data_IF_004643083346
#
_entry.id   IF_004643083346
#
_cell.length_a   1.000
_cell.length_b   1.000
_cell.length_c   1.000
_cell.angle_alpha   90.00
_cell.angle_beta   90.00
_cell.angle_gamma   90.00
#
_symmetry.space_group_name_H-M   'P 1'
#
loop_
_entity.id
_entity.type
_entity.pdbx_description
1 polymer ?
#
# COMPACT_ATOMS: atom_id res chain seq x y z
N UNK A 1 76.71 50.30 5.00
CA UNK A 1 75.48 49.40 5.74
C UNK A 1 74.57 48.04 5.24
N UNK A 2 75.51 47.54 4.86
CA UNK A 2 74.68 46.76 4.47
C UNK A 2 73.48 45.28 5.32
N UNK A 3 72.72 44.90 4.83
CA UNK A 3 72.12 43.25 5.24
C UNK A 3 71.12 43.75 6.25
N UNK A 4 69.62 43.46 5.53
CA UNK A 4 69.13 42.23 5.39
C UNK A 4 68.27 41.88 6.61
N UNK A 5 67.13 41.95 6.90
CA UNK A 5 66.20 40.39 6.48
C UNK A 5 64.94 40.52 8.01
N UNK A 6 64.06 40.00 7.37
CA UNK A 6 62.98 39.22 7.44
C UNK A 6 62.61 39.25 8.90
N UNK A 7 61.88 39.69 9.60
CA UNK A 7 60.80 39.47 10.37
C UNK A 7 59.54 39.13 10.34
N UNK A 8 59.05 38.25 8.89
CA UNK A 8 57.92 37.83 8.60
C UNK A 8 57.45 37.20 9.91
N UNK A 9 56.31 38.06 10.85
CA UNK A 9 55.91 37.37 11.70
C UNK A 9 54.40 37.12 11.10
N UNK A 10 54.72 35.58 10.55
CA UNK A 10 53.89 34.72 10.57
C UNK A 10 52.95 34.26 11.58
N UNK A 11 52.59 33.93 12.21
CA UNK A 11 51.13 33.16 12.24
C UNK A 11 49.56 33.54 12.26
N UNK A 12 49.68 33.96 10.82
CA UNK A 12 48.22 33.04 10.37
C UNK A 12 47.54 32.05 10.40
N UNK A 13 48.24 31.27 11.28
CA UNK A 13 48.22 29.62 11.22
C UNK A 13 46.81 29.41 11.93
N UNK A 14 46.35 30.12 12.91
CA UNK A 14 45.02 29.20 13.63
C UNK A 14 44.07 29.93 12.97
N UNK A 15 43.77 31.07 11.97
CA UNK A 15 42.60 31.41 11.51
C UNK A 15 42.25 29.97 10.54
N UNK A 16 42.77 29.99 9.87
CA UNK A 16 42.64 28.66 8.79
C UNK A 16 42.55 27.03 9.61
N UNK A 17 42.44 26.85 10.60
CA UNK A 17 41.80 25.92 11.26
C UNK A 17 40.61 25.10 10.93
N UNK A 18 39.66 26.19 11.40
CA UNK A 18 38.48 26.97 11.19
C UNK A 18 37.71 26.38 9.23
N UNK A 19 38.65 26.18 8.59
CA UNK A 19 38.55 26.21 7.14
C UNK A 19 39.42 24.62 6.63
N UNK A 20 39.83 23.63 7.63
CA UNK A 20 39.72 22.39 7.36
C UNK A 20 37.88 21.81 7.64
N UNK A 21 37.43 22.72 6.49
CA UNK A 21 35.74 22.84 6.73
C UNK A 21 35.49 21.45 5.71
N UNK A 22 34.82 20.24 6.58
CA UNK A 22 34.31 19.49 5.88
C UNK A 22 35.30 18.21 5.80
N UNK A 23 35.07 17.37 6.17
CA UNK A 23 35.70 16.28 5.29
C UNK A 23 34.81 15.88 4.63
N UNK A 24 35.17 15.16 3.57
CA UNK A 24 34.58 14.88 2.16
C UNK A 24 33.25 13.92 2.52
N UNK A 25 33.57 13.20 3.39
CA UNK A 25 32.51 11.94 3.81
C UNK A 25 31.28 12.36 4.54
N UNK A 26 31.58 13.45 5.33
CA UNK A 26 30.40 14.21 6.18
C UNK A 26 29.09 14.98 4.65
N UNK A 27 30.31 15.55 4.04
CA UNK A 27 29.08 16.26 2.68
C UNK A 27 28.67 14.73 2.23
N UNK A 28 28.88 13.60 2.08
CA UNK A 28 28.27 12.60 1.64
C UNK A 28 27.21 11.69 2.44
N UNK A 29 27.51 11.90 3.27
CA UNK A 29 26.81 11.61 4.23
C UNK A 29 25.35 12.79 4.92
N UNK A 30 25.60 13.88 4.33
CA UNK A 30 24.70 14.89 4.53
C UNK A 30 23.59 14.57 3.13
N UNK A 31 23.97 14.56 1.86
CA UNK A 31 23.41 14.26 0.65
C UNK A 31 22.99 13.26 0.83
N UNK A 32 23.49 11.81 1.69
CA UNK A 32 22.57 10.62 1.24
C UNK A 32 21.73 10.39 2.32
N UNK A 33 21.33 11.54 3.61
CA UNK A 33 20.31 11.72 4.59
C UNK A 33 19.68 12.71 3.24
N UNK A 34 19.58 13.24 2.84
CA UNK A 34 18.35 14.59 1.89
C UNK A 34 18.23 13.49 0.98
N UNK A 35 18.95 12.38 0.60
CA UNK A 35 18.63 12.16 -0.54
C UNK A 35 17.35 11.01 0.05
N UNK A 36 17.64 10.54 0.77
CA UNK A 36 16.46 9.78 2.06
C UNK A 36 15.60 10.14 2.16
N UNK A 37 15.84 11.52 3.06
CA UNK A 37 14.47 12.02 3.14
C UNK A 37 13.61 12.30 2.01
N UNK A 38 13.61 13.09 0.68
CA UNK A 38 13.19 13.23 -0.24
C UNK A 38 12.64 11.72 -0.80
N UNK A 39 13.31 11.35 -0.97
CA UNK A 39 12.86 9.72 -0.98
C UNK A 39 11.33 9.33 -0.28
N UNK A 40 11.94 9.42 1.09
CA UNK A 40 10.39 9.11 2.70
C UNK A 40 9.73 10.01 1.89
N UNK A 41 9.84 11.18 1.94
CA UNK A 41 8.89 12.36 1.64
C UNK A 41 7.77 11.82 0.04
N UNK A 42 8.50 11.80 -0.49
CA UNK A 42 7.73 11.46 -1.89
C UNK A 42 7.10 10.34 -1.76
N UNK A 43 7.46 9.15 -1.36
CA UNK A 43 6.82 7.99 -0.99
C UNK A 43 6.33 8.17 0.02
N UNK A 44 5.87 8.84 0.55
CA UNK A 44 5.10 9.17 2.06
C UNK A 44 4.08 10.50 1.25
N UNK A 45 3.82 10.84 0.37
CA UNK A 45 3.19 11.66 0.31
C UNK A 45 1.97 10.91 -1.36
N UNK A 46 2.81 10.05 -1.96
CA UNK A 46 2.09 9.74 -3.26
C UNK A 46 1.56 7.87 -3.27
N UNK A 47 2.80 7.53 -2.21
CA UNK A 47 2.08 6.13 -1.85
C UNK A 47 0.88 5.75 -1.03
N UNK A 48 0.63 4.44 -1.33
CA UNK A 48 -0.72 4.21 -0.44
C UNK A 48 -0.40 2.85 0.28
N UNK A 49 -1.05 2.30 1.32
CA UNK A 49 -1.17 1.31 2.03
C UNK A 49 -2.60 0.93 1.72
N UNK A 50 -2.85 0.13 1.11
CA UNK A 50 -4.33 -0.34 0.80
C UNK A 50 -4.52 -1.47 1.61
N UNK A 51 -5.53 -1.51 2.71
CA UNK A 51 -5.85 -2.28 3.38
C UNK A 51 -6.99 -3.25 2.99
N UNK A 52 -6.52 -4.33 2.19
CA UNK A 52 -7.00 -5.46 2.02
C UNK A 52 -8.03 -7.09 2.48
N UNK A 53 -8.93 -7.23 2.09
CA UNK A 53 -9.67 -8.53 2.75
C UNK A 53 -10.04 -9.16 1.45
N UNK A 54 -9.64 -10.59 1.58
CA UNK A 54 -9.03 -11.56 0.70
C UNK A 54 -10.97 -12.39 1.03
N UNK A 55 -10.79 -12.43 -0.59
CA UNK A 55 -12.06 -13.37 -0.74
C UNK A 55 -12.36 -13.75 -1.84
N UNK A 56 -13.65 -14.66 -2.58
CA UNK A 56 -13.71 -15.25 -4.23
C UNK A 56 -15.38 -14.68 -4.61
N UNK A 57 -14.76 -14.27 -5.98
CA UNK A 57 -15.73 -13.83 -7.20
C UNK A 57 -16.63 -15.20 -8.11
N UNK A 58 -17.15 -15.59 -7.72
CA UNK A 58 -17.89 -16.64 -8.90
C UNK A 58 -18.65 -15.70 -9.81
N UNK A 59 -18.34 -15.90 -11.03
CA UNK A 59 -19.20 -15.47 -12.38
C UNK A 59 -19.93 -16.52 -12.64
N UNK A 60 -21.27 -16.20 -12.37
CA UNK A 60 -22.38 -17.07 -13.52
C UNK A 60 -22.96 -16.22 -14.53
N UNK A 61 -22.89 -16.34 -15.83
CA UNK A 61 -23.78 -15.96 -16.85
C UNK A 61 -22.92 -14.78 -17.21
N UNK A 62 -21.75 -13.99 -16.88
CA UNK A 62 -20.79 -13.00 -17.24
C UNK A 62 -21.71 -12.37 -15.80
N UNK A 63 -22.42 -12.62 -14.84
CA UNK A 63 -22.65 -11.66 -13.69
C UNK A 63 -21.94 -12.55 -12.39
N UNK A 64 -20.78 -11.28 -12.12
CA UNK A 64 -20.11 -11.62 -11.32
C UNK A 64 -20.50 -11.25 -9.67
N UNK A 65 -20.70 -12.68 -8.47
CA UNK A 65 -21.39 -12.20 -7.38
C UNK A 65 -19.58 -12.53 -6.36
N UNK A 66 -19.41 -11.57 -5.72
CA UNK A 66 -18.58 -11.75 -4.48
C UNK A 66 -19.02 -12.07 -3.49
N UNK A 67 -18.21 -13.18 -2.67
CA UNK A 67 -19.29 -13.66 -1.19
C UNK A 67 -18.16 -13.24 0.11
N UNK A 68 -18.58 -12.30 0.81
CA UNK A 68 -17.95 -12.14 2.25
C UNK A 68 -18.87 -12.86 3.33
N UNK A 69 -18.02 -12.70 4.14
CA UNK A 69 -17.68 -13.25 5.39
C UNK A 69 -18.62 -11.80 6.44
N UNK A 70 -19.72 -12.57 7.09
CA UNK A 70 -20.71 -11.68 7.94
C UNK A 70 -19.55 -10.64 9.24
N UNK A 71 -18.62 -11.45 9.34
CA UNK A 71 -17.75 -10.51 10.26
C UNK A 71 -17.14 -9.51 9.77
N UNK A 72 -17.10 -9.30 8.12
CA UNK A 72 -16.19 -8.14 7.69
C UNK A 72 -17.44 -7.35 6.66
N UNK A 73 -18.82 -7.54 6.85
CA UNK A 73 -19.59 -6.87 6.20
C UNK A 73 -19.83 -5.94 7.05
N UNK A 74 -19.43 -5.40 7.97
CA UNK A 74 -19.70 -3.94 8.69
C UNK A 74 -18.54 -2.64 8.01
N UNK A 75 -17.54 -3.73 7.33
CA UNK A 75 -16.42 -2.85 6.61
C UNK A 75 -16.56 -2.19 4.94
N UNK A 76 -17.93 -3.57 4.93
CA UNK A 76 -17.74 -3.53 3.17
C UNK A 76 -19.16 -2.67 2.57
N UNK A 77 -19.21 -1.72 1.89
CA UNK A 77 -19.77 -0.72 0.58
C UNK A 77 -19.50 -0.56 -0.59
N UNK A 78 -21.07 -0.35 -0.74
CA UNK A 78 -21.60 0.48 -2.62
C UNK A 78 -20.30 1.48 -2.59
N UNK A 79 -19.60 0.93 -3.77
CA UNK A 79 -18.67 1.45 -4.70
C UNK A 79 -17.28 1.10 -4.06
N UNK A 80 -16.84 -0.01 -3.30
CA UNK A 80 -15.43 -0.23 -2.82
C UNK A 80 -15.19 -0.78 -3.98
N UNK A 81 -13.55 -1.08 -3.79
CA UNK A 81 -12.71 -1.27 -5.53
C UNK A 81 -12.69 -2.69 -4.80
N UNK A 82 -12.32 -3.53 -5.66
CA UNK A 82 -12.39 -4.94 -5.85
C UNK A 82 -11.39 -5.56 -7.08
N UNK A 83 -10.49 -6.33 -6.41
CA UNK A 83 -9.38 -6.76 -6.99
C UNK A 83 -9.35 -8.08 -7.71
N UNK A 84 -9.44 -8.50 -8.86
CA UNK A 84 -9.81 -10.01 -9.54
C UNK A 84 -8.00 -10.30 -9.92
N UNK A 85 -7.98 -11.71 -9.54
CA UNK A 85 -6.90 -12.11 -9.51
C UNK A 85 -5.09 -11.43 -9.24
N UNK A 86 -4.94 -10.40 -8.36
CA UNK A 86 -4.14 -9.64 -7.90
C UNK A 86 -3.83 -8.86 -8.87
N UNK A 87 -4.52 -8.39 -8.81
CA UNK A 87 -4.18 -6.80 -9.67
C UNK A 87 -4.40 -6.95 -11.08
N UNK A 88 -4.97 -7.99 -11.91
CA UNK A 88 -5.14 -7.91 -12.91
C UNK A 88 -6.61 -6.86 -13.54
N UNK A 89 -7.32 -6.45 -12.80
CA UNK A 89 -8.64 -5.81 -13.14
C UNK A 89 -9.34 -5.60 -11.91
N UNK A 90 -9.34 -4.36 -12.14
CA UNK A 90 -10.15 -3.59 -10.82
C UNK A 90 -11.52 -3.54 -11.32
N UNK A 91 -12.77 -3.74 -10.12
CA UNK A 91 -13.91 -3.54 -10.17
C UNK A 91 -14.67 -3.38 -9.01
N UNK A 92 -15.83 -2.69 -8.98
CA UNK A 92 -16.63 -2.14 -7.70
C UNK A 92 -17.39 -2.62 -7.06
N UNK A 93 -17.86 -2.73 -6.06
CA UNK A 93 -19.08 -3.28 -5.58
C UNK A 93 -20.23 -2.64 -6.14
N UNK A 94 -21.30 -2.82 -6.90
CA UNK A 94 -22.30 -2.35 -7.44
C UNK A 94 -23.39 -2.66 -6.18
N UNK A 95 -23.84 -3.38 -6.22
CA UNK A 95 -25.13 -3.86 -5.22
C UNK A 95 -24.50 -4.70 -3.84
N UNK A 96 -25.32 -5.05 -3.17
CA UNK A 96 -24.96 -5.98 -2.02
C UNK A 96 -26.42 -6.71 -1.22
N UNK A 97 -26.35 -7.70 -1.85
CA UNK A 97 -27.82 -8.49 -1.20
C UNK A 97 -27.79 -8.17 0.47
N UNK A 98 -28.95 -8.14 1.20
CA UNK A 98 -29.29 -7.68 2.68
C UNK A 98 -29.47 -9.16 3.28
N UNK A 99 -29.95 -9.96 2.34
CA UNK A 99 -29.98 -11.74 3.14
C UNK A 99 -28.47 -12.51 3.05
N UNK A 100 -28.21 -12.43 4.24
CA UNK A 100 -26.79 -13.89 3.71
C UNK A 100 -27.36 -15.12 3.66
N UNK A 101 -26.30 -15.75 2.95
CA UNK A 101 -26.56 -17.30 2.31
C UNK A 101 -25.78 -18.22 3.13
N UNK A 102 -26.16 -19.36 3.24
CA UNK A 102 -25.38 -20.24 4.44
C UNK A 102 -24.28 -20.78 3.47
N UNK A 103 -23.03 -21.24 3.69
CA UNK A 103 -22.03 -21.98 2.79
C UNK A 103 -22.97 -23.18 2.78
N UNK A 104 -23.45 -24.31 1.86
CA UNK A 104 -23.26 -25.19 1.55
C UNK A 104 -22.15 -26.21 1.19
N UNK A 105 -22.37 -27.51 0.70
CA UNK A 105 -21.44 -28.27 0.37
C UNK A 105 -21.48 -28.24 -1.50
N UNK A 106 -22.86 -27.93 -1.96
CA UNK A 106 -23.09 -27.43 -3.36
C UNK A 106 -22.23 -26.28 -3.85
N UNK A 107 -21.72 -25.62 -3.10
CA UNK A 107 -20.61 -24.70 -3.13
C UNK A 107 -19.27 -25.24 -3.19
N UNK A 108 -18.94 -24.67 -5.10
CA UNK A 108 -17.44 -25.04 -5.52
C UNK A 108 -16.45 -25.76 -4.52
N UNK A 109 -15.89 -26.45 -4.53
CA UNK A 109 -15.06 -26.11 -3.33
C UNK A 109 -13.35 -25.69 -3.65
N UNK A 110 -13.34 -25.31 -5.10
CA UNK A 110 -12.35 -24.53 -5.09
C UNK A 110 -12.92 -23.02 -4.66
N UNK A 111 -14.31 -22.61 -4.36
CA UNK A 111 -14.55 -21.12 -4.35
C UNK A 111 -13.97 -21.34 -2.79
N UNK A 112 -14.84 -22.19 -2.25
CA UNK A 112 -14.89 -22.34 -0.47
C UNK A 112 -13.43 -22.05 -0.08
N UNK A 113 -12.00 -22.96 -0.99
CA UNK A 113 -10.63 -23.02 -0.04
C UNK A 113 -9.96 -21.34 -0.54
N UNK A 114 -10.63 -21.06 -1.86
CA UNK A 114 -10.08 -19.37 -1.76
C UNK A 114 -11.04 -18.36 -1.33
N UNK A 115 -12.06 -18.19 -0.78
CA UNK A 115 -12.60 -17.62 0.09
C UNK A 115 -12.45 -17.52 1.74
N UNK A 116 -11.82 -18.99 2.11
CA UNK A 116 -11.88 -19.85 3.35
C UNK A 116 -12.97 -20.03 3.77
N UNK A 117 -14.02 -20.59 3.40
CA UNK A 117 -15.27 -20.59 4.04
C UNK A 117 -15.73 -21.92 4.56
N UNK A 118 -16.00 -22.05 5.73
CA UNK A 118 -17.12 -23.17 6.31
C UNK A 118 -17.98 -23.65 5.86
N UNK A 119 -18.61 -24.96 5.39
CA UNK A 119 -19.84 -25.41 5.21
C UNK A 119 -20.71 -24.84 6.65
N UNK A 120 -21.81 -24.01 6.56
CA UNK A 120 -22.65 -23.62 7.52
C UNK A 120 -22.69 -22.35 8.10
N UNK A 121 -21.27 -21.35 7.64
CA UNK A 121 -20.84 -20.78 7.71
C UNK A 121 -21.78 -18.89 6.34
N UNK A 122 -22.10 -18.27 7.33
CA UNK A 122 -22.76 -17.13 6.62
C UNK A 122 -22.20 -16.01 6.18
N UNK A 123 -22.43 -16.06 4.88
CA UNK A 123 -21.84 -15.05 3.87
C UNK A 123 -22.62 -14.53 2.93
N UNK A 124 -22.42 -13.21 2.70
CA UNK A 124 -23.15 -12.32 1.94
C UNK A 124 -22.76 -12.16 0.75
N UNK A 125 -23.72 -11.75 -0.17
CA UNK A 125 -23.60 -11.67 -1.63
C UNK A 125 -23.66 -10.40 -2.17
N UNK A 126 -22.18 -10.23 -3.15
CA UNK A 126 -22.24 -8.53 -3.34
C UNK A 126 -22.00 -8.23 -5.10
N UNK A 127 -22.75 -7.70 -5.56
CA UNK A 127 -22.48 -8.04 -7.00
C UNK A 127 -21.17 -6.43 -7.37
N UNK A 128 -20.33 -7.65 -8.75
CA UNK A 128 -19.58 -6.23 -9.06
C UNK A 128 -20.29 -5.14 -10.54
N UNK A 129 -20.14 -4.21 -10.58
CA UNK A 129 -19.96 -3.16 -11.55
C UNK A 129 -19.68 -3.37 -13.17
N UNK A 130 -19.29 -4.42 -13.37
CA UNK A 130 -18.77 -5.04 -14.48
C UNK A 130 -18.90 -6.52 -14.87
N UNK A 131 -19.47 -6.86 -15.95
CA UNK A 131 -19.39 -8.45 -16.15
C UNK A 131 -17.76 -9.07 -16.32
N UNK A 132 -17.84 -10.34 -16.06
CA UNK A 132 -16.24 -11.26 -15.92
C UNK A 132 -17.04 -12.29 -16.59
N UNK A 133 -15.70 -12.66 -17.16
CA UNK A 133 -15.97 -14.61 -17.99
C UNK A 133 -16.89 -15.41 -16.95
N UNK A 134 -17.00 -16.19 -17.03
CA UNK A 134 -17.54 -17.53 -16.19
C UNK A 134 -16.29 -17.82 -15.53
N UNK A 135 -16.56 -18.31 -14.41
CA UNK A 135 -15.56 -19.01 -13.38
C UNK A 135 -15.48 -18.48 -11.96
N UNK A 136 -14.50 -18.90 -11.54
CA UNK A 136 -14.38 -18.79 -10.23
C UNK A 136 -12.37 -17.99 -10.03
N UNK A 137 -12.82 -17.04 -9.39
CA UNK A 137 -11.37 -15.77 -8.86
C UNK A 137 -11.85 -15.29 -7.78
N UNK A 138 -9.84 -15.17 -7.24
CA UNK A 138 -9.46 -14.99 -6.57
C UNK A 138 -9.84 -13.89 -6.44
N UNK A 139 -10.26 -12.76 -5.10
CA UNK A 139 -10.45 -11.64 -4.61
C UNK A 139 -10.08 -10.67 -3.80
N UNK A 140 -9.93 -9.53 -3.88
CA UNK A 140 -9.26 -8.56 -2.88
C UNK A 140 -10.42 -7.46 -2.70
N UNK A 141 -10.80 -7.07 -1.61
CA UNK A 141 -11.59 -6.17 -1.67
C UNK A 141 -10.94 -4.94 -0.87
N UNK A 142 -10.40 -3.77 -1.42
CA UNK A 142 -9.73 -2.53 -0.79
C UNK A 142 -10.90 -1.71 -0.05
N UNK A 143 -10.77 -2.24 1.62
CA UNK A 143 -11.93 -1.54 2.57
C UNK A 143 -10.62 -0.18 2.64
N UNK A 144 -9.63 0.46 2.94
CA UNK A 144 -8.69 1.32 3.89
C UNK A 144 -7.90 1.52 2.68
N UNK A 145 -7.55 3.17 2.13
CA UNK A 145 -6.44 3.33 1.11
C UNK A 145 -5.59 4.38 2.53
N UNK A 146 -4.68 4.29 2.49
CA UNK A 146 -3.94 5.47 3.51
C UNK A 146 -2.58 5.69 3.24
N UNK A 147 -2.38 7.30 3.08
CA UNK A 147 -0.61 7.68 2.76
C UNK A 147 0.02 7.52 3.85
N UNK A 148 0.97 7.00 3.83
CA UNK A 148 1.97 6.70 4.97
C UNK A 148 2.34 7.68 6.01
N UNK A 149 2.07 8.92 4.92
CA UNK A 149 2.45 10.09 6.01
C UNK A 149 1.75 10.43 7.23
N UNK A 150 0.15 9.97 6.61
CA UNK A 150 -1.01 10.38 7.67
C UNK A 150 -1.12 9.32 8.40
N UNK A 151 -0.26 8.71 8.80
CA UNK A 151 -0.06 7.72 10.10
C UNK A 151 1.02 8.39 11.10
N UNK A 152 2.11 9.39 10.28
CA UNK A 152 2.66 10.39 11.64
C UNK A 152 2.18 11.57 12.07
N UNK A 153 1.02 11.80 11.71
CA UNK A 153 0.57 13.16 12.05
C UNK A 153 -0.81 12.68 12.61
N UNK A 154 -0.93 11.92 12.93
CA UNK A 154 -2.36 11.12 14.09
C UNK A 154 -2.23 10.98 15.27
#
# INVERSE_FOLDING_TARGET
>A
MEDKKFKKVNSPEQLNQYIRLSNPGVWILLLAIVVLLVGVCIWGYFGKIDTKIKTVVISDNYTPYLYVKEEDMAKIKNGMQVELNNNENIFEIADIEETPEKVTDDMDEYARHLGNFQVGEWVYKCRLNKNVKEGTYSANIIIESIAPMTFITN
#
